data_IF_543531746786
#
_entry.id   IF_543531746786
#
_cell.length_a   1.000
_cell.length_b   1.000
_cell.length_c   1.000
_cell.angle_alpha   90.00
_cell.angle_beta   90.00
_cell.angle_gamma   90.00
#
_symmetry.space_group_name_H-M   'P 1'
#
loop_
_entity.id
_entity.type
_entity.pdbx_description
1 polymer ?
#
# COMPACT_ATOMS: atom_id res chain seq x y z
N UNK A 1 -8.20 25.28 -28.69
CA UNK A 1 -6.79 25.71 -29.71
C UNK A 1 -5.15 25.31 -28.55
N UNK A 2 -5.67 25.80 -27.41
CA UNK A 2 -4.70 25.25 -26.70
C UNK A 2 -4.58 24.04 -25.97
N UNK A 3 -5.25 22.99 -25.77
CA UNK A 3 -5.29 21.90 -25.59
C UNK A 3 -4.58 21.02 -27.20
N UNK A 4 -5.59 21.82 -28.07
CA UNK A 4 -4.42 20.60 -29.64
C UNK A 4 -3.16 20.89 -29.92
N UNK A 5 -2.23 22.12 -29.48
CA UNK A 5 -1.32 22.89 -29.49
C UNK A 5 -0.34 21.51 -28.65
N UNK A 6 -0.86 21.70 -27.16
CA UNK A 6 -0.04 20.80 -26.51
C UNK A 6 0.22 19.41 -26.80
N UNK A 7 -1.43 18.65 -27.12
CA UNK A 7 -1.37 17.55 -27.58
C UNK A 7 -0.40 17.09 -28.97
N UNK A 8 -0.41 17.53 -29.98
CA UNK A 8 0.55 18.01 -30.97
C UNK A 8 2.06 18.16 -30.60
N UNK A 9 2.50 18.83 -29.73
CA UNK A 9 3.58 19.12 -29.04
C UNK A 9 4.16 17.82 -28.44
N UNK A 10 3.39 16.78 -27.59
CA UNK A 10 3.27 15.60 -26.96
C UNK A 10 3.83 14.76 -28.15
N UNK A 11 2.61 15.29 -29.29
CA UNK A 11 3.02 13.68 -29.99
C UNK A 11 4.50 13.83 -30.69
N UNK A 12 4.81 15.11 -31.24
CA UNK A 12 5.96 15.45 -31.68
C UNK A 12 7.00 14.60 -30.72
N UNK A 13 7.19 15.06 -29.67
CA UNK A 13 8.20 14.81 -28.82
C UNK A 13 8.24 13.20 -28.54
N UNK A 14 7.16 12.37 -28.60
CA UNK A 14 6.52 11.43 -28.12
C UNK A 14 7.67 10.44 -29.50
N UNK A 15 7.51 11.05 -30.93
CA UNK A 15 8.00 10.66 -32.42
C UNK A 15 9.25 10.88 -32.23
N UNK A 16 10.02 11.92 -31.49
CA UNK A 16 11.58 12.16 -31.38
C UNK A 16 12.08 11.09 -30.23
N UNK A 17 10.92 10.86 -28.79
CA UNK A 17 11.60 10.00 -27.87
C UNK A 17 11.74 8.18 -28.57
N UNK A 18 10.75 8.03 -29.70
CA UNK A 18 10.60 6.79 -30.26
C UNK A 18 12.05 6.38 -31.36
N UNK A 19 12.93 7.32 -31.38
CA UNK A 19 14.60 6.86 -32.12
C UNK A 19 14.99 5.98 -32.05
N UNK A 20 14.87 5.10 -31.18
CA UNK A 20 15.75 4.20 -30.56
C UNK A 20 14.72 2.63 -31.00
N UNK A 21 15.52 1.27 -31.48
CA UNK A 21 14.44 0.41 -31.45
C UNK A 21 14.93 -0.44 -30.35
N UNK A 22 14.70 -1.84 -30.40
CA UNK A 22 14.70 -2.97 -28.91
C UNK A 22 16.40 -3.19 -29.36
N UNK A 23 16.57 -3.45 -30.57
CA UNK A 23 17.95 -4.12 -31.02
C UNK A 23 18.58 -2.88 -30.70
N UNK A 24 18.74 -1.94 -30.58
CA UNK A 24 20.19 -0.74 -30.40
C UNK A 24 19.66 -0.47 -28.84
N UNK A 25 19.48 -0.88 -28.18
CA UNK A 25 19.20 -0.79 -27.30
C UNK A 25 19.77 -1.79 -26.27
N UNK A 26 19.92 -3.41 -26.87
CA UNK A 26 20.80 -4.16 -27.04
C UNK A 26 21.69 -3.90 -27.17
N UNK A 27 22.20 -3.69 -27.88
CA UNK A 27 23.85 -3.53 -28.08
C UNK A 27 24.09 -2.35 -27.28
N UNK A 28 23.41 -1.17 -27.13
CA UNK A 28 24.18 -0.31 -25.66
C UNK A 28 24.26 -1.25 -24.76
N UNK A 29 23.65 -1.87 -24.13
CA UNK A 29 23.28 -2.57 -23.02
C UNK A 29 24.25 -4.10 -23.11
N UNK A 30 24.49 -4.38 -23.90
CA UNK A 30 26.05 -5.47 -23.86
C UNK A 30 27.50 -4.67 -24.07
N UNK A 31 27.37 -3.36 -25.00
CA UNK A 31 28.44 -2.53 -24.83
C UNK A 31 28.95 -1.99 -23.62
N UNK A 32 28.31 -2.05 -22.32
CA UNK A 32 28.30 -1.36 -21.81
C UNK A 32 28.83 -2.66 -20.48
N UNK A 33 27.51 -3.50 -20.35
CA UNK A 33 27.99 -4.50 -19.55
C UNK A 33 29.76 -5.10 -20.21
N UNK A 34 30.58 -5.15 -21.16
CA UNK A 34 31.61 -5.38 -21.73
C UNK A 34 32.94 -4.31 -21.32
N UNK A 35 32.33 -3.01 -21.47
CA UNK A 35 33.32 -2.17 -21.12
C UNK A 35 33.52 -2.29 -19.56
N UNK A 36 32.36 -2.64 -18.81
CA UNK A 36 32.20 -2.83 -17.13
C UNK A 36 33.32 -4.25 -16.83
N UNK A 37 33.27 -4.97 -17.38
CA UNK A 37 34.27 -6.66 -17.67
C UNK A 37 35.69 -6.34 -17.64
N UNK A 38 35.53 -5.81 -18.95
CA UNK A 38 36.98 -5.84 -19.74
C UNK A 38 37.86 -4.66 -19.96
N UNK A 39 37.51 -3.07 -20.01
CA UNK A 39 37.48 -2.21 -19.90
C UNK A 39 37.16 -1.14 -20.96
N UNK A 40 37.14 0.53 -20.82
CA UNK A 40 35.88 1.41 -21.80
C UNK A 40 36.48 0.85 -23.15
N UNK A 41 37.50 0.77 -23.68
CA UNK A 41 38.72 0.95 -25.08
C UNK A 41 38.04 -0.74 -25.74
N UNK A 42 37.69 -1.96 -24.62
CA UNK A 42 37.39 -3.08 -25.97
C UNK A 42 36.12 -3.07 -26.42
N UNK A 43 36.55 -3.19 -27.75
CA UNK A 43 35.04 -3.49 -28.82
C UNK A 43 34.37 -4.95 -28.77
N UNK A 44 33.78 -5.02 -29.15
CA UNK A 44 33.28 -6.11 -29.55
C UNK A 44 34.24 -7.26 -30.55
N UNK A 45 34.88 -6.80 -31.71
CA UNK A 45 35.83 -6.99 -32.41
C UNK A 45 36.90 -7.86 -31.61
N UNK A 46 37.16 -6.27 -30.64
CA UNK A 46 38.62 -7.00 -29.87
C UNK A 46 38.17 -7.68 -28.60
N UNK A 47 36.98 -7.91 -28.12
CA UNK A 47 36.62 -8.69 -27.43
C UNK A 47 36.36 -10.71 -27.99
N UNK A 48 36.47 -10.13 -29.25
CA UNK A 48 36.64 -11.83 -29.99
C UNK A 48 37.73 -11.98 -30.83
N UNK A 49 38.92 -11.04 -30.39
CA UNK A 49 40.09 -11.00 -31.25
C UNK A 49 39.87 -11.54 -32.63
N UNK A 50 38.89 -10.31 -33.25
CA UNK A 50 38.59 -10.08 -34.74
C UNK A 50 39.17 -8.92 -34.86
N UNK A 51 39.63 -8.94 -36.92
CA UNK A 51 39.27 -7.44 -37.04
C UNK A 51 37.84 -6.97 -37.47
N UNK A 52 37.43 -5.70 -37.65
CA UNK A 52 36.19 -5.61 -37.98
C UNK A 52 35.66 -5.65 -39.15
N UNK A 53 36.56 -6.40 -40.34
CA UNK A 53 36.18 -6.88 -41.60
C UNK A 53 36.14 -8.18 -41.82
N UNK A 54 35.77 -8.95 -40.63
CA UNK A 54 36.12 -10.36 -40.11
C UNK A 54 34.90 -11.10 -41.41
N UNK A 55 35.06 -11.94 -41.61
CA UNK A 55 33.97 -12.70 -42.33
C UNK A 55 32.89 -13.47 -41.14
N UNK A 56 32.20 -14.32 -41.80
CA UNK A 56 30.86 -14.81 -40.73
C UNK A 56 31.88 -16.35 -40.30
N UNK A 57 31.87 -16.79 -41.00
CA UNK A 57 33.25 -18.15 -41.00
C UNK A 57 34.14 -17.58 -40.17
N UNK A 58 34.94 -16.64 -40.18
CA UNK A 58 36.38 -16.32 -38.87
C UNK A 58 35.71 -15.80 -37.61
N UNK A 59 34.25 -14.82 -37.59
CA UNK A 59 33.57 -15.35 -36.37
C UNK A 59 33.07 -16.22 -36.07
N UNK A 60 32.69 -17.39 -36.14
CA UNK A 60 32.48 -18.58 -36.17
C UNK A 60 33.46 -19.39 -35.49
N UNK A 61 34.76 -19.59 -36.13
CA UNK A 61 36.17 -19.66 -35.96
C UNK A 61 36.99 -19.05 -34.13
N UNK A 62 36.48 -17.75 -34.27
CA UNK A 62 36.87 -17.14 -33.56
C UNK A 62 36.62 -17.11 -31.83
N UNK A 63 34.89 -17.35 -32.12
CA UNK A 63 33.84 -17.99 -31.19
C UNK A 63 34.24 -18.89 -30.60
N UNK A 64 34.67 -20.07 -31.31
CA UNK A 64 34.37 -21.14 -30.84
C UNK A 64 36.68 -21.57 -29.90
N UNK A 65 37.23 -20.50 -30.65
CA UNK A 65 38.69 -20.57 -30.09
C UNK A 65 38.51 -19.68 -28.18
N UNK A 66 37.80 -18.95 -28.41
CA UNK A 66 37.15 -17.65 -27.15
C UNK A 66 36.67 -18.76 -26.33
N UNK A 67 35.17 -18.98 -27.03
CA UNK A 67 34.33 -20.28 -26.03
C UNK A 67 35.07 -21.22 -25.20
N UNK A 68 36.21 -21.45 -25.35
CA UNK A 68 37.13 -23.02 -24.97
C UNK A 68 37.64 -22.28 -24.23
N UNK A 69 38.23 -20.95 -23.82
CA UNK A 69 39.54 -20.10 -23.21
C UNK A 69 38.34 -19.79 -22.06
N UNK A 70 37.22 -19.70 -21.93
CA UNK A 70 36.61 -18.58 -21.56
C UNK A 70 35.21 -19.46 -20.77
N UNK A 71 35.05 -20.90 -20.92
CA UNK A 71 34.40 -21.80 -20.63
C UNK A 71 34.56 -22.02 -18.71
N UNK A 72 33.09 -21.91 -18.02
CA UNK A 72 33.04 -21.50 -17.33
C UNK A 72 33.54 -22.58 -15.95
N UNK A 73 33.83 -23.56 -16.59
CA UNK A 73 34.14 -24.93 -15.81
C UNK A 73 35.68 -24.92 -15.86
N UNK A 74 36.65 -24.22 -17.58
CA UNK A 74 38.00 -24.13 -17.48
C UNK A 74 38.18 -22.99 -16.16
N UNK A 75 37.61 -21.86 -16.28
CA UNK A 75 38.05 -21.08 -15.42
C UNK A 75 37.93 -21.01 -13.97
N UNK A 76 36.59 -21.85 -13.28
CA UNK A 76 36.22 -22.72 -12.08
C UNK A 76 37.47 -23.71 -12.09
N UNK A 77 38.52 -24.34 -12.73
CA UNK A 77 39.52 -25.47 -12.48
C UNK A 77 40.55 -24.58 -12.10
N UNK A 78 40.89 -23.66 -13.45
CA UNK A 78 41.99 -22.81 -13.24
C UNK A 78 42.42 -22.10 -11.92
N UNK A 79 41.12 -21.53 -11.42
CA UNK A 79 40.97 -20.63 -10.48
C UNK A 79 41.42 -21.80 -9.28
N UNK A 80 40.81 -22.80 -8.98
CA UNK A 80 41.40 -23.87 -7.83
C UNK A 80 42.58 -24.33 -8.14
N UNK A 81 43.33 -24.38 -9.07
CA UNK A 81 44.73 -24.44 -9.27
C UNK A 81 45.60 -23.48 -8.66
N UNK A 82 45.08 -22.43 -10.11
CA UNK A 82 45.92 -20.93 -9.22
C UNK A 82 46.03 -20.74 -7.90
N UNK A 83 45.25 -21.57 -7.14
CA UNK A 83 44.95 -20.96 -5.69
C UNK A 83 46.00 -21.86 -4.83
N UNK A 84 45.41 -23.26 -5.28
CA UNK A 84 45.97 -24.77 -4.50
C UNK A 84 47.67 -24.82 -4.87
N UNK A 85 48.09 -24.41 -6.17
CA UNK A 85 49.57 -24.30 -6.92
C UNK A 85 50.16 -22.55 -6.58
N UNK A 86 51.70 -22.73 -5.71
CA UNK A 86 52.18 -21.90 -5.23
C UNK A 86 52.86 -21.09 -6.89
N UNK A 87 52.77 -19.86 -6.77
CA UNK A 87 53.45 -18.77 -8.03
C UNK A 87 55.12 -19.33 -7.74
N UNK A 88 55.54 -20.31 -8.91
CA UNK A 88 56.83 -20.21 -8.97
C UNK A 88 57.41 -18.78 -9.52
N UNK A 89 58.24 -18.42 -8.73
CA UNK A 89 59.37 -17.30 -9.38
C UNK A 89 60.36 -17.96 -10.72
N UNK A 90 60.60 -16.63 -10.89
CA UNK A 90 61.18 -17.13 -12.60
C UNK A 90 62.87 -17.19 -12.23
N UNK A 91 63.26 -17.42 -10.92
CA UNK A 91 64.33 -18.33 -10.43
C UNK A 91 64.31 -19.42 -10.01
N UNK A 92 63.14 -19.71 -10.09
CA UNK A 92 62.94 -21.47 -9.57
C UNK A 92 63.05 -21.53 -8.50
N UNK A 93 62.94 -20.76 -7.59
CA UNK A 93 62.59 -20.86 -6.30
C UNK A 93 61.46 -20.80 -6.06
N UNK A 94 60.96 -21.20 -4.61
CA UNK A 94 59.23 -21.10 -4.56
C UNK A 94 58.98 -19.73 -3.63
N UNK A 95 58.59 -18.85 -4.30
CA UNK A 95 57.98 -17.38 -4.04
C UNK A 95 56.43 -18.05 -3.40
N UNK A 96 56.51 -18.04 -1.94
CA UNK A 96 55.11 -17.89 -1.38
C UNK A 96 54.62 -19.27 -1.14
N UNK A 97 54.05 -19.54 0.09
CA UNK A 97 53.04 -20.46 0.38
C UNK A 97 51.82 -20.97 -0.22
N UNK A 98 51.48 -21.75 -0.70
CA UNK A 98 50.30 -22.06 -1.42
C UNK A 98 49.35 -21.61 -0.45
N UNK A 99 48.19 -20.57 -0.75
CA UNK A 99 46.93 -20.01 0.01
C UNK A 99 46.26 -21.52 -0.01
N UNK A 100 45.79 -22.38 1.32
CA UNK A 100 44.99 -23.41 0.56
C UNK A 100 43.94 -23.33 -0.09
N UNK A 101 42.70 -24.40 -0.76
CA UNK A 101 41.67 -24.00 -1.30
C UNK A 101 40.93 -22.89 -0.84
N UNK A 102 40.49 -22.53 -2.40
CA UNK A 102 39.57 -21.34 -2.25
C UNK A 102 38.08 -21.78 -1.43
N UNK A 103 37.22 -20.75 -0.97
CA UNK A 103 36.07 -21.07 -0.26
C UNK A 103 35.35 -21.43 -1.25
N UNK A 104 34.09 -21.98 -0.67
CA UNK A 104 33.15 -22.67 -1.69
C UNK A 104 32.45 -21.74 -2.08
N UNK A 105 32.33 -20.00 -1.48
CA UNK A 105 31.82 -18.92 -2.09
C UNK A 105 32.45 -18.55 -3.10
N UNK A 106 33.65 -18.35 -2.83
CA UNK A 106 34.93 -17.85 -3.94
C UNK A 106 34.82 -18.66 -5.03
N UNK A 107 34.82 -19.96 -4.88
CA UNK A 107 34.61 -20.98 -6.37
C UNK A 107 33.03 -20.53 -7.37
N UNK A 108 32.21 -20.58 -6.25
CA UNK A 108 30.89 -19.72 -6.79
C UNK A 108 30.65 -18.29 -7.37
N UNK A 109 31.03 -17.68 -6.87
CA UNK A 109 31.24 -16.21 -7.60
C UNK A 109 32.38 -16.50 -8.32
N UNK A 110 33.40 -17.04 -9.13
CA UNK A 110 34.01 -17.10 -9.74
C UNK A 110 33.36 -17.83 -10.97
N UNK A 111 32.39 -18.71 -11.15
CA UNK A 111 31.48 -19.60 -11.77
C UNK A 111 31.03 -18.66 -11.95
N UNK A 112 30.33 -18.03 -11.67
CA UNK A 112 28.97 -16.83 -11.85
C UNK A 112 29.63 -15.87 -12.53
N UNK A 113 30.58 -15.15 -12.33
CA UNK A 113 31.51 -14.27 -13.42
C UNK A 113 31.76 -14.99 -14.74
N UNK A 114 32.46 -16.34 -14.67
CA UNK A 114 32.99 -16.80 -15.95
C UNK A 114 31.37 -17.21 -17.08
N UNK A 115 30.60 -17.53 -16.03
CA UNK A 115 29.03 -17.56 -16.62
C UNK A 115 28.36 -16.61 -17.37
N UNK A 116 28.82 -15.69 -16.66
CA UNK A 116 28.18 -14.45 -17.15
C UNK A 116 28.96 -14.03 -18.08
N UNK A 117 30.10 -13.63 -17.96
CA UNK A 117 31.49 -13.43 -19.45
C UNK A 117 30.63 -14.55 -20.73
N UNK A 118 30.92 -15.66 -20.59
CA UNK A 118 30.60 -16.68 -21.20
C UNK A 118 29.03 -16.34 -21.87
N UNK A 119 28.18 -15.68 -21.35
CA UNK A 119 26.55 -15.87 -21.74
C UNK A 119 26.93 -14.44 -22.65
N UNK A 120 27.49 -13.29 -22.43
CA UNK A 120 27.86 -11.86 -23.08
C UNK A 120 28.86 -12.54 -24.60
N UNK A 121 29.79 -13.55 -24.20
CA UNK A 121 30.21 -13.81 -25.56
C UNK A 121 29.72 -14.89 -26.49
N UNK A 122 28.37 -15.41 -26.34
CA UNK A 122 27.51 -16.01 -27.22
C UNK A 122 26.77 -14.72 -27.72
N UNK A 123 26.29 -13.64 -26.88
CA UNK A 123 24.96 -12.75 -27.57
C UNK A 123 26.51 -11.75 -28.73
N UNK A 124 27.65 -11.71 -28.15
CA UNK A 124 28.62 -10.50 -29.09
C UNK A 124 28.33 -11.66 -30.96
N UNK A 125 28.45 -13.37 -30.34
CA UNK A 125 28.72 -13.74 -31.71
C UNK A 125 27.56 -13.66 -32.61
N UNK A 126 26.53 -13.49 -31.88
CA UNK A 126 24.98 -13.99 -32.38
C UNK A 126 24.66 -11.93 -32.86
N UNK A 127 24.94 -11.09 -32.59
CA UNK A 127 25.02 -9.85 -33.30
C UNK A 127 25.79 -9.52 -34.59
N UNK A 128 27.11 -9.92 -33.97
CA UNK A 128 28.01 -9.49 -35.43
C UNK A 128 27.81 -11.18 -36.13
N UNK A 129 26.99 -11.59 -36.33
CA UNK A 129 26.68 -12.81 -37.02
C UNK A 129 25.08 -12.28 -38.07
N UNK A 130 24.69 -11.45 -37.14
CA UNK A 130 23.16 -11.21 -37.31
C UNK A 130 23.45 -10.21 -38.31
N UNK A 131 22.12 -9.26 -38.74
CA UNK A 131 21.75 -7.71 -39.49
C UNK A 131 22.43 -6.49 -38.29
N UNK A 132 22.09 -7.08 -36.91
CA UNK A 132 22.48 -5.66 -35.93
C UNK A 132 24.06 -5.27 -36.13
N UNK A 133 25.15 -6.52 -36.90
CA UNK A 133 26.60 -5.82 -36.79
C UNK A 133 26.31 -4.48 -37.90
N UNK A 134 25.18 -4.21 -38.78
CA UNK A 134 26.07 -3.12 -38.89
C UNK A 134 25.24 -1.75 -38.49
N UNK A 135 24.09 -2.00 -37.73
CA UNK A 135 24.01 -0.86 -36.89
C UNK A 135 25.16 -1.08 -35.75
N UNK A 136 25.43 -1.47 -35.30
CA UNK A 136 26.82 -1.66 -34.18
C UNK A 136 28.14 -0.89 -34.94
N UNK A 137 28.74 -0.85 -36.48
CA UNK A 137 29.13 -0.72 -36.44
C UNK A 137 28.97 0.86 -37.28
N UNK A 138 27.60 1.25 -37.55
CA UNK A 138 27.40 3.12 -37.42
C UNK A 138 27.47 3.52 -36.00
N UNK A 139 26.95 2.58 -35.35
CA UNK A 139 27.78 3.39 -33.49
C UNK A 139 28.82 3.29 -33.24
N UNK A 140 29.75 2.47 -33.97
CA UNK A 140 31.22 2.69 -33.28
C UNK A 140 32.19 3.66 -34.59
N UNK A 141 31.40 3.91 -35.53
CA UNK A 141 31.94 4.92 -36.54
C UNK A 141 31.32 6.82 -36.20
N UNK A 142 30.15 6.77 -35.74
CA UNK A 142 29.59 8.03 -35.25
C UNK A 142 29.67 8.28 -33.92
N UNK A 143 30.03 7.08 -32.70
CA UNK A 143 30.09 7.22 -31.51
C UNK A 143 28.60 7.03 -31.06
N UNK A 144 28.36 5.92 -29.95
CA UNK A 144 27.69 5.84 -29.11
C UNK A 144 27.09 6.37 -28.14
N UNK A 145 25.65 7.07 -28.28
CA UNK A 145 25.49 7.48 -27.04
C UNK A 145 25.69 7.36 -25.50
N UNK A 146 25.48 8.46 -24.68
CA UNK A 146 25.30 8.10 -23.45
C UNK A 146 24.59 7.62 -22.25
N UNK A 147 24.24 6.38 -22.72
CA UNK A 147 22.56 5.51 -22.32
C UNK A 147 23.04 4.94 -20.97
N UNK A 148 22.25 5.74 -19.86
CA UNK A 148 22.39 4.91 -18.50
C UNK A 148 21.42 3.49 -18.48
N UNK A 149 20.27 3.67 -18.88
CA UNK A 149 19.11 2.64 -18.23
C UNK A 149 18.35 2.92 -17.62
N UNK A 150 17.09 2.38 -17.70
CA UNK A 150 16.28 2.17 -16.79
C UNK A 150 16.79 1.17 -15.82
N UNK A 151 17.54 0.16 -16.63
CA UNK A 151 18.14 -0.43 -15.42
C UNK A 151 19.43 0.03 -14.19
N UNK A 152 19.86 1.19 -14.97
CA UNK A 152 20.47 2.10 -13.80
C UNK A 152 19.40 2.68 -12.61
N UNK A 153 18.59 3.22 -12.99
CA UNK A 153 17.32 3.27 -11.51
C UNK A 153 17.25 2.27 -10.87
N UNK A 154 17.35 0.95 -11.46
CA UNK A 154 16.81 -0.54 -10.14
C UNK A 154 18.26 -0.87 -9.59
N UNK A 155 19.69 -0.43 -10.40
CA UNK A 155 20.71 -0.97 -9.79
C UNK A 155 21.14 0.41 -8.66
N UNK A 156 20.84 0.99 -8.54
CA UNK A 156 21.22 2.24 -7.52
C UNK A 156 19.50 2.34 -6.78
N UNK A 157 18.83 2.49 -7.11
CA UNK A 157 17.89 2.86 -6.18
C UNK A 157 16.78 1.07 -5.47
N UNK A 158 17.48 0.80 -4.21
CA UNK A 158 17.01 -0.01 -3.90
C UNK A 158 16.49 -0.08 -2.72
N UNK A 159 15.73 0.89 -2.48
CA UNK A 159 14.07 0.95 -1.31
C UNK A 159 14.17 0.46 -0.57
N UNK A 160 14.82 0.68 0.78
CA UNK A 160 15.02 -0.03 2.04
C UNK A 160 13.08 -0.31 2.50
N UNK A 161 13.81 -1.42 3.84
CA UNK A 161 12.56 -1.13 4.25
C UNK A 161 11.95 -0.15 4.99
N UNK A 162 12.32 0.61 5.41
CA UNK A 162 12.28 1.91 6.02
C UNK A 162 11.09 3.10 5.08
N UNK A 163 12.15 2.98 3.91
CA UNK A 163 11.48 4.12 2.40
C UNK A 163 10.32 3.06 2.08
N UNK A 164 10.10 1.95 2.09
CA UNK A 164 9.00 1.68 1.91
C UNK A 164 7.55 2.05 2.77
N UNK A 165 8.32 1.29 3.77
CA UNK A 165 6.83 1.74 5.14
C UNK A 165 6.51 3.21 5.27
N UNK A 166 7.51 4.26 4.89
CA UNK A 166 7.26 5.71 5.34
C UNK A 166 5.98 5.50 3.82
N UNK A 167 6.50 5.32 2.68
CA UNK A 167 5.57 5.61 1.08
C UNK A 167 4.31 5.34 1.18
N UNK A 168 4.12 3.49 2.12
CA UNK A 168 2.74 3.12 2.66
C UNK A 168 2.12 4.06 3.17
N UNK A 169 2.94 4.63 4.50
CA UNK A 169 2.25 5.28 5.56
C UNK A 169 1.64 6.39 4.66
N UNK A 170 2.33 7.17 3.91
CA UNK A 170 1.83 8.18 3.06
C UNK A 170 0.75 8.16 1.90
N UNK A 171 1.07 7.32 1.56
CA UNK A 171 -0.60 6.32 0.91
C UNK A 171 -1.49 6.00 1.15
N UNK A 172 -1.31 5.02 2.48
CA UNK A 172 -2.64 4.39 2.78
C UNK A 172 -2.78 5.31 4.01
N UNK A 173 -2.23 5.86 4.93
CA UNK A 173 -2.42 6.70 6.01
C UNK A 173 -3.04 8.13 5.69
N UNK A 174 -2.51 8.84 4.40
CA UNK A 174 -2.67 10.07 3.86
C UNK A 174 -4.07 9.73 2.95
N UNK A 175 -3.31 9.56 2.10
CA UNK A 175 -4.45 9.50 0.55
C UNK A 175 -5.91 8.17 0.26
N UNK A 176 -5.44 7.09 1.22
CA UNK A 176 -6.51 6.00 1.45
C UNK A 176 -7.43 6.35 2.53
N UNK A 177 -6.99 7.19 3.58
CA UNK A 177 -7.75 7.28 4.93
C UNK A 177 -8.24 8.36 4.78
N UNK A 178 -7.85 9.69 3.80
CA UNK A 178 -8.76 10.60 3.40
C UNK A 178 -10.11 10.19 2.30
N UNK A 179 -9.72 9.31 1.57
CA UNK A 179 -10.89 8.91 0.69
C UNK A 179 -11.88 8.11 1.80
N UNK A 180 -11.62 7.34 2.81
CA UNK A 180 -12.45 6.51 3.57
C UNK A 180 -13.36 7.47 3.78
N UNK A 181 -12.48 8.26 4.63
CA UNK A 181 -13.20 10.08 5.03
C UNK A 181 -14.53 11.08 4.29
N UNK A 182 -13.93 10.73 3.28
CA UNK A 182 -14.66 11.39 2.13
C UNK A 182 -16.09 10.38 2.01
N UNK A 183 -15.71 9.47 1.92
CA UNK A 183 -16.76 8.57 1.37
C UNK A 183 -17.80 8.28 2.88
N UNK A 184 -17.33 8.34 4.10
CA UNK A 184 -18.36 8.58 5.60
C UNK A 184 -18.74 9.94 5.36
N UNK A 185 -18.25 10.67 5.27
CA UNK A 185 -19.17 11.97 5.05
C UNK A 185 -19.59 12.21 3.86
N UNK A 186 -19.27 11.83 2.29
CA UNK A 186 -20.80 11.80 1.78
C UNK A 186 -21.34 10.94 1.91
N UNK A 187 -21.70 9.43 2.13
CA UNK A 187 -22.37 8.79 2.79
C UNK A 187 -23.49 9.33 4.17
N UNK A 188 -23.01 9.92 5.01
CA UNK A 188 -23.45 10.22 5.96
C UNK A 188 -24.23 11.76 5.38
N UNK A 189 -24.19 12.58 4.28
CA UNK A 189 -24.79 13.73 4.18
C UNK A 189 -25.99 12.85 3.35
N UNK A 190 -25.86 11.89 2.64
CA UNK A 190 -26.97 11.09 2.12
C UNK A 190 -28.29 10.79 3.06
N UNK A 191 -27.29 10.30 3.92
CA UNK A 191 -28.61 9.73 5.03
C UNK A 191 -29.56 10.91 5.62
N UNK A 192 -28.32 11.97 6.23
CA UNK A 192 -28.80 13.25 6.98
C UNK A 192 -30.21 13.70 5.96
N UNK A 193 -29.61 13.80 4.77
CA UNK A 193 -30.27 13.97 3.50
C UNK A 193 -32.23 13.35 3.36
N UNK A 194 -31.55 12.33 3.33
CA UNK A 194 -33.10 11.06 3.29
C UNK A 194 -34.13 11.75 4.28
N UNK A 195 -33.48 11.02 5.76
CA UNK A 195 -34.72 11.71 6.68
C UNK A 195 -35.07 12.87 6.68
N UNK A 196 -34.20 13.63 6.31
CA UNK A 196 -34.73 15.33 6.36
C UNK A 196 -35.81 15.71 5.09
N UNK A 197 -35.63 15.06 4.31
CA UNK A 197 -37.21 14.79 3.07
C UNK A 197 -37.94 13.63 3.26
N UNK A 198 -38.00 12.47 4.08
CA UNK A 198 -38.61 12.27 4.77
C UNK A 198 -39.60 13.14 5.40
N UNK A 199 -38.76 13.20 6.86
CA UNK A 199 -39.75 13.66 7.56
C UNK A 199 -40.84 15.40 7.26
N UNK A 200 -40.40 16.04 6.19
CA UNK A 200 -40.71 17.09 5.09
C UNK A 200 -41.79 16.55 4.66
N UNK A 201 -41.78 15.47 4.04
CA UNK A 201 -42.89 14.84 3.42
C UNK A 201 -44.24 14.27 4.28
N UNK A 202 -43.86 13.68 5.12
CA UNK A 202 -44.54 13.20 6.60
C UNK A 202 -45.42 13.98 7.01
N UNK A 203 -44.65 15.35 7.06
CA UNK A 203 -45.12 16.63 7.93
C UNK A 203 -46.41 17.07 6.69
N UNK A 204 -46.33 16.91 5.91
CA UNK A 204 -47.06 17.78 4.83
C UNK A 204 -46.30 19.29 4.07
N UNK A 205 -45.16 19.28 4.26
CA UNK A 205 -44.29 20.59 4.44
C UNK A 205 -43.42 20.05 2.90
N UNK A 206 -44.02 19.79 1.99
CA UNK A 206 -43.65 19.74 0.50
C UNK A 206 -43.21 21.18 -0.07
N UNK A 207 -42.71 21.38 -0.68
CA UNK A 207 -41.96 22.69 -1.41
C UNK A 207 -43.49 23.29 -2.24
N UNK A 208 -44.27 22.73 -2.64
CA UNK A 208 -44.98 22.86 -3.72
C UNK A 208 -46.75 24.04 -3.44
N UNK A 209 -46.52 23.59 -1.71
CA UNK A 209 -47.60 24.41 -0.98
C UNK A 209 -47.38 26.01 -0.90
N UNK A 210 -46.47 26.64 -1.27
CA UNK A 210 -46.12 27.99 -0.90
C UNK A 210 -46.83 28.99 -1.91
N UNK A 211 -48.13 28.64 -2.75
CA UNK A 211 -49.11 29.78 -3.20
C UNK A 211 -50.08 30.04 -2.27
N UNK A 212 -50.12 31.42 -1.91
CA UNK A 212 -51.25 32.26 -1.10
C UNK A 212 -52.75 31.78 -1.95
N UNK A 213 -53.59 31.09 -1.81
CA UNK A 213 -54.61 31.00 -2.04
C UNK A 213 -55.29 29.90 -2.82
N UNK A 214 -55.00 28.97 -3.05
CA UNK A 214 -56.09 27.75 -3.40
C UNK A 214 -56.32 26.73 -2.32
N UNK A 215 -57.57 26.76 -2.23
CA UNK A 215 -58.72 26.05 -1.66
C UNK A 215 -58.38 24.46 -2.25
N UNK A 216 -57.52 23.36 -1.78
CA UNK A 216 -57.12 22.28 -2.60
C UNK A 216 -58.40 21.25 -1.65
N UNK A 217 -59.26 21.29 -1.78
CA UNK A 217 -60.63 20.42 -1.62
C UNK A 217 -60.04 19.27 -2.31
N UNK A 218 -59.54 17.83 -1.95
CA UNK A 218 -59.61 16.77 -2.88
C UNK A 218 -58.82 15.60 -2.47
N UNK A 219 -58.95 14.36 -1.49
CA UNK A 219 -58.80 13.28 -1.40
C UNK A 219 -58.29 12.49 -3.13
N UNK A 220 -57.02 12.14 -3.27
CA UNK A 220 -57.21 10.80 -4.28
C UNK A 220 -56.30 9.73 -3.84
N UNK A 221 -56.85 8.79 -3.44
CA UNK A 221 -56.33 7.77 -3.12
C UNK A 221 -55.79 6.96 -4.15
N UNK A 222 -54.39 6.11 -4.16
CA UNK A 222 -54.33 5.44 -5.59
C UNK A 222 -55.29 4.36 -5.29
N UNK A 223 -55.94 3.97 -6.77
CA UNK A 223 -56.33 2.88 -6.92
C UNK A 223 -56.87 1.18 -6.14
N UNK A 224 -57.72 0.70 -5.58
CA UNK A 224 -57.65 -0.51 -5.62
C UNK A 224 -58.20 -1.01 -6.89
N UNK A 225 -57.39 -2.42 -7.76
CA UNK A 225 -57.95 -2.90 -8.76
C UNK A 225 -58.37 -4.68 -7.73
N UNK A 226 -59.69 -4.73 -7.82
CA UNK A 226 -59.98 -6.00 -7.61
C UNK A 226 -60.14 -6.53 -8.64
N UNK A 227 -59.85 -8.01 -9.07
CA UNK A 227 -60.16 -9.07 -9.44
C UNK A 227 -59.38 -10.39 -9.02
N UNK A 228 -60.21 -11.21 -8.55
CA UNK A 228 -59.85 -12.22 -7.51
C UNK A 228 -59.35 -13.14 -8.72
N UNK A 229 -58.69 -13.98 -8.00
CA UNK A 229 -57.83 -15.62 -7.99
C UNK A 229 -56.74 -16.25 -7.65
N UNK A 230 -57.10 -16.92 -6.90
CA UNK A 230 -56.63 -17.45 -5.58
C UNK A 230 -55.50 -18.02 -6.09
N UNK A 231 -54.28 -18.14 -4.87
CA UNK A 231 -53.36 -19.18 -5.01
C UNK A 231 -52.51 -19.20 -4.01
N UNK A 232 -53.19 -19.66 -2.42
CA UNK A 232 -52.60 -20.06 -1.09
C UNK A 232 -51.38 -21.32 -1.96
N UNK A 233 -50.01 -20.93 -1.33
CA UNK A 233 -49.19 -21.68 -1.14
C UNK A 233 -48.94 -22.41 0.01
N UNK A 234 -49.09 -23.79 0.29
CA UNK A 234 -48.42 -24.73 1.40
C UNK A 234 -47.60 -24.94 1.98
N UNK A 235 -47.22 -23.33 2.39
CA UNK A 235 -45.65 -23.68 3.29
C UNK A 235 -45.40 -24.93 4.18
N UNK A 236 -44.24 -25.83 3.59
CA UNK A 236 -44.22 -27.44 4.16
C UNK A 236 -44.03 -27.04 5.86
N UNK A 237 -44.12 -27.58 6.28
CA UNK A 237 -44.18 -28.12 8.24
C UNK A 237 -42.73 -28.04 8.32
N UNK A 238 -41.55 -27.74 7.72
CA UNK A 238 -40.43 -28.28 8.04
C UNK A 238 -39.60 -26.90 7.93
N UNK A 239 -39.96 -26.09 7.12
CA UNK A 239 -39.45 -24.68 6.92
C UNK A 239 -40.08 -23.62 8.07
N UNK A 240 -41.19 -23.67 8.06
CA UNK A 240 -41.83 -23.41 9.68
C UNK A 240 -41.29 -23.52 11.13
N UNK A 241 -40.59 -24.58 11.33
CA UNK A 241 -39.64 -24.82 12.38
C UNK A 241 -38.33 -24.17 12.06
N UNK A 242 -38.23 -23.89 11.01
CA UNK A 242 -36.92 -23.44 11.08
C UNK A 242 -36.65 -21.89 11.17
N UNK A 243 -38.20 -21.18 11.38
CA UNK A 243 -38.26 -20.28 11.14
C UNK A 243 -38.17 -19.41 12.77
N UNK A 244 -38.99 -20.93 13.60
CA UNK A 244 -39.32 -20.67 15.05
C UNK A 244 -38.08 -20.83 16.06
N UNK A 245 -36.93 -21.51 14.74
CA UNK A 245 -35.37 -21.81 15.95
C UNK A 245 -34.76 -21.17 15.86
N UNK A 246 -34.53 -20.11 14.84
CA UNK A 246 -33.89 -18.40 14.10
C UNK A 246 -34.53 -18.16 15.18
N UNK A 247 -35.55 -17.69 15.58
CA UNK A 247 -36.39 -16.35 15.95
C UNK A 247 -35.99 -16.61 17.53
N UNK A 248 -35.88 -17.64 18.04
CA UNK A 248 -35.87 -18.37 19.54
C UNK A 248 -34.35 -17.93 19.94
N UNK A 249 -33.16 -18.13 18.94
CA UNK A 249 -31.67 -17.76 19.94
C UNK A 249 -31.10 -16.89 19.86
N UNK A 250 -32.05 -15.64 19.49
CA UNK A 250 -31.47 -14.13 19.44
C UNK A 250 -32.50 -13.46 20.30
N UNK A 251 -31.80 -13.84 21.59
CA UNK A 251 -31.85 -11.81 22.28
C UNK A 251 -31.64 -12.98 23.90
N UNK A 252 -30.62 -11.92 25.14
CA UNK A 252 -30.27 -10.57 24.60
C UNK A 252 -28.92 -10.55 25.07
N UNK A 253 -27.95 -9.94 24.92
CA UNK A 253 -26.92 -9.11 25.03
C UNK A 253 -26.46 -8.29 24.93
N UNK A 254 -26.18 -6.72 25.71
CA UNK A 254 -25.67 -5.78 25.28
C UNK A 254 -25.37 -4.73 24.19
N UNK A 255 -25.92 -4.11 24.96
CA UNK A 255 -25.79 -2.42 23.91
C UNK A 255 -24.38 -1.97 23.96
N UNK A 256 -23.64 -1.75 22.75
CA UNK A 256 -22.38 -1.49 22.63
C UNK A 256 -22.44 0.23 22.49
N UNK A 257 -22.24 1.13 23.00
CA UNK A 257 -22.31 2.70 22.85
C UNK A 257 -21.45 3.41 22.15
N UNK A 258 -22.04 3.81 20.96
CA UNK A 258 -21.53 4.47 20.41
C UNK A 258 -20.51 5.75 20.54
N UNK A 259 -19.37 6.54 19.68
CA UNK A 259 -18.24 6.85 20.38
C UNK A 259 -19.00 8.50 20.65
N UNK A 260 -18.52 8.76 22.16
CA UNK A 260 -18.55 10.14 22.49
C UNK A 260 -17.62 11.19 21.63
N UNK A 261 -18.37 12.00 20.96
CA UNK A 261 -18.15 13.65 20.42
C UNK A 261 -17.88 13.94 21.24
N UNK A 262 -16.30 14.85 21.58
CA UNK A 262 -16.15 15.56 22.29
C UNK A 262 -16.78 17.40 22.05
N UNK A 263 -17.33 17.56 23.48
CA UNK A 263 -17.97 18.27 23.43
C UNK A 263 -17.32 19.95 23.05
N UNK A 264 -17.66 20.76 21.84
CA UNK A 264 -17.30 22.43 22.01
C UNK A 264 -18.38 23.39 21.95
N UNK A 265 -18.04 24.17 22.62
CA UNK A 265 -18.32 24.85 23.49
C UNK A 265 -20.58 25.31 23.11
N UNK A 266 -20.67 26.19 24.04
CA UNK A 266 -22.33 26.42 23.66
C UNK A 266 -22.17 27.94 23.22
N UNK A 267 -22.87 27.53 21.59
CA UNK A 267 -23.11 28.56 20.96
C UNK A 267 -24.63 28.92 20.67
N UNK A 268 -25.40 29.95 20.98
CA UNK A 268 -26.02 30.27 21.18
C UNK A 268 -27.76 29.29 20.29
N UNK A 269 -28.72 28.88 20.79
CA UNK A 269 -29.93 28.44 20.42
C UNK A 269 -30.47 29.48 19.89
N UNK A 270 -30.87 29.45 19.11
CA UNK A 270 -31.54 30.68 17.73
C UNK A 270 -32.93 30.74 18.43
N UNK A 271 -33.14 30.87 18.95
CA UNK A 271 -35.01 31.37 20.02
C UNK A 271 -35.43 31.81 18.44
N UNK A 272 -36.01 31.39 18.33
CA UNK A 272 -37.10 31.84 17.28
C UNK A 272 -37.16 30.99 15.62
N UNK A 273 -38.19 30.11 16.05
CA UNK A 273 -39.92 30.45 15.54
C UNK A 273 -40.84 29.57 16.23
N UNK A 274 -41.50 30.35 16.96
CA UNK A 274 -42.54 29.14 17.23
C UNK A 274 -43.52 28.87 17.13
N UNK A 275 -43.79 28.16 16.03
CA UNK A 275 -44.45 27.52 15.00
C UNK A 275 -45.78 26.28 15.64
N UNK A 276 -46.42 25.98 15.00
CA UNK A 276 -46.69 24.46 15.29
C UNK A 276 -45.75 23.41 14.88
N UNK A 277 -45.62 22.47 16.18
CA UNK A 277 -44.41 21.45 15.72
C UNK A 277 -45.01 20.35 15.02
N UNK A 278 -44.60 19.39 13.98
CA UNK A 278 -45.31 18.13 13.84
C UNK A 278 -44.31 16.80 14.19
N UNK A 279 -44.78 16.07 14.70
CA UNK A 279 -43.91 15.13 15.69
C UNK A 279 -43.79 13.67 14.46
N UNK A 280 -43.52 13.35 13.81
CA UNK A 280 -42.61 12.50 13.17
C UNK A 280 -42.32 11.12 13.15
N UNK A 281 -42.32 10.04 13.62
CA UNK A 281 -41.67 8.54 13.75
C UNK A 281 -41.16 7.93 12.19
N UNK A 282 -39.64 8.13 12.68
CA UNK A 282 -39.13 7.20 11.22
C UNK A 282 -38.79 6.06 11.45
N UNK A 283 -38.52 4.76 10.40
CA UNK A 283 -38.43 3.98 10.48
C UNK A 283 -37.54 3.00 11.19
N UNK A 284 -36.36 3.67 12.02
CA UNK A 284 -35.70 3.14 13.35
C UNK A 284 -36.80 3.73 14.75
N UNK A 285 -37.55 4.26 14.47
CA UNK A 285 -38.19 4.74 15.98
C UNK A 285 -37.64 5.68 16.70
N UNK A 286 -37.05 6.64 15.66
CA UNK A 286 -36.74 8.04 16.14
C UNK A 286 -37.87 9.11 16.11
N UNK A 287 -38.11 10.05 17.16
CA UNK A 287 -38.90 10.79 16.82
C UNK A 287 -38.07 12.44 16.18
N UNK A 288 -38.73 12.51 14.77
CA UNK A 288 -38.20 13.59 14.09
C UNK A 288 -39.16 14.60 14.47
N UNK A 289 -39.23 16.14 14.54
CA UNK A 289 -39.97 17.08 14.95
C UNK A 289 -39.83 17.93 13.45
N UNK A 290 -40.67 18.75 13.14
CA UNK A 290 -40.57 19.09 11.67
C UNK A 290 -41.58 20.66 12.46
N UNK A 291 -40.87 21.57 12.18
CA UNK A 291 -41.01 23.02 12.17
C UNK A 291 -41.76 23.35 11.02
N UNK A 292 -42.97 24.88 11.13
CA UNK A 292 -44.01 25.36 10.29
C UNK A 292 -42.42 26.23 9.37
N UNK A 293 -41.31 26.42 9.50
CA UNK A 293 -40.19 26.64 8.31
C UNK A 293 -39.91 25.71 7.55
N UNK A 294 -40.07 24.34 8.00
CA UNK A 294 -39.57 22.97 7.49
C UNK A 294 -38.06 22.28 8.05
N UNK A 295 -37.54 23.15 9.13
CA UNK A 295 -36.38 22.68 9.53
C UNK A 295 -36.90 21.58 10.39
N UNK A 296 -35.85 20.54 10.63
CA UNK A 296 -36.16 18.94 10.95
C UNK A 296 -35.36 19.24 12.31
N UNK A 297 -36.07 18.81 13.03
CA UNK A 297 -35.25 17.79 14.47
C UNK A 297 -35.49 16.69 14.86
N UNK A 298 -34.05 15.92 15.51
CA UNK A 298 -34.31 14.73 15.91
C UNK A 298 -34.84 14.86 17.58
N UNK A 299 -35.40 14.26 18.00
CA UNK A 299 -35.06 14.53 19.28
C UNK A 299 -34.88 13.34 20.21
N UNK A 300 -34.25 13.51 21.24
CA UNK A 300 -32.91 12.42 21.72
C UNK A 300 -33.28 12.93 23.36
N UNK A 301 -33.13 11.86 24.12
CA UNK A 301 -32.62 12.03 25.70
C UNK A 301 -31.49 12.18 25.68
N UNK A 302 -30.96 12.70 26.23
CA UNK A 302 -29.42 12.82 26.55
C UNK A 302 -29.52 11.66 28.32
N UNK A 303 -28.09 11.74 28.64
CA UNK A 303 -27.65 11.07 29.90
C UNK A 303 -28.53 11.22 30.88
N UNK A 304 -28.82 12.76 31.01
CA UNK A 304 -29.67 13.17 32.10
C UNK A 304 -31.24 13.53 32.04
N UNK A 305 -31.68 12.28 31.29
CA UNK A 305 -32.90 12.03 31.15
C UNK A 305 -34.14 13.45 30.70
N UNK A 306 -33.07 14.36 30.16
CA UNK A 306 -34.14 15.75 29.46
C UNK A 306 -33.99 15.19 27.42
N UNK A 307 -35.20 16.02 27.06
CA UNK A 307 -34.90 14.92 26.00
C UNK A 307 -34.47 16.83 24.94
N UNK A 308 -33.51 16.85 24.33
CA UNK A 308 -32.94 17.30 23.63
C UNK A 308 -33.09 17.47 22.27
N UNK A 309 -33.98 18.52 21.54
CA UNK A 309 -33.67 19.09 19.73
C UNK A 309 -33.01 19.25 19.17
N UNK A 310 -32.30 18.34 18.30
CA UNK A 310 -31.25 18.17 17.87
C UNK A 310 -31.43 18.84 15.79
N UNK A 311 -30.60 19.84 15.38
CA UNK A 311 -31.48 20.41 14.19
C UNK A 311 -30.65 18.95 13.41
N UNK A 312 -31.12 18.46 12.72
CA UNK A 312 -30.63 17.86 11.15
C UNK A 312 -30.62 18.59 9.83
N UNK A 313 -29.32 19.25 10.05
CA UNK A 313 -28.58 20.12 9.01
C UNK A 313 -28.16 18.86 8.32
N UNK A 314 -27.96 18.63 7.18
CA UNK A 314 -26.45 18.38 6.17
C UNK A 314 -25.49 19.14 6.21
N UNK A 315 -26.11 20.48 6.04
CA UNK A 315 -24.97 21.62 5.79
C UNK A 315 -23.82 21.55 7.44
N UNK A 316 -24.04 21.02 8.37
CA UNK A 316 -23.27 21.10 9.76
C UNK A 316 -22.22 20.62 9.80
N UNK A 317 -22.53 19.26 9.09
CA UNK A 317 -21.70 18.02 8.78
C UNK A 317 -20.23 18.72 7.99
N UNK A 318 -19.23 18.74 9.37
CA UNK A 318 -17.98 18.70 9.00
C UNK A 318 -17.64 18.13 7.54
N UNK A 319 -16.95 18.68 6.83
CA UNK A 319 -16.04 18.59 5.50
C UNK A 319 -14.81 17.77 6.46
N UNK A 320 -13.88 16.14 5.03
CA UNK A 320 -13.33 15.86 6.22
C UNK A 320 -11.92 16.53 5.96
N UNK A 321 -11.15 17.14 7.14
CA UNK A 321 -10.12 17.68 6.57
C UNK A 321 -8.75 17.16 5.92
N UNK A 322 -7.68 17.46 5.84
CA UNK A 322 -6.39 16.70 5.50
C UNK A 322 -5.75 16.44 6.87
N UNK A 323 -5.83 17.22 7.96
CA UNK A 323 -5.53 17.28 9.54
C UNK A 323 -5.98 15.97 10.02
N UNK A 324 -7.35 15.70 9.51
CA UNK A 324 -8.16 14.24 10.52
C UNK A 324 -7.57 13.18 9.79
N UNK A 325 -6.69 12.82 9.08
CA UNK A 325 -6.09 12.07 8.24
C UNK A 325 -4.97 11.43 9.33
N UNK A 326 -4.55 10.25 8.87
CA UNK A 326 -3.43 9.20 10.30
C UNK A 326 -2.49 9.93 9.62
N UNK A 327 -1.43 10.43 8.55
CA UNK A 327 -1.02 10.88 8.11
C UNK A 327 -0.16 12.21 9.23
N UNK A 328 -0.84 13.09 9.49
CA UNK A 328 -1.40 13.85 10.68
C UNK A 328 -0.98 14.20 11.77
N UNK A 329 -2.24 13.26 12.09
CA UNK A 329 -2.77 13.10 13.47
C UNK A 329 -2.13 12.09 14.15
N UNK A 330 -1.56 10.99 13.83
CA UNK A 330 -0.51 9.84 14.32
C UNK A 330 0.67 10.40 15.10
N UNK A 331 1.47 11.45 14.19
CA UNK A 331 2.91 11.99 14.41
C UNK A 331 2.51 13.06 15.62
N UNK A 332 1.09 13.72 15.61
CA UNK A 332 1.38 14.84 16.49
C UNK A 332 0.79 13.82 17.96
N UNK A 333 -0.01 12.87 17.60
CA UNK A 333 -0.10 12.33 19.15
C UNK A 333 1.02 11.51 19.53
N UNK A 334 1.78 10.59 18.78
CA UNK A 334 3.18 9.85 19.25
C UNK A 334 3.79 11.79 20.25
N UNK A 335 4.18 12.70 19.01
CA UNK A 335 4.94 13.53 19.73
C UNK A 335 4.07 14.02 21.17
N UNK A 336 2.60 14.51 21.20
CA UNK A 336 2.20 14.35 22.94
C UNK A 336 2.71 13.54 24.04
N UNK A 337 2.47 12.41 23.04
CA UNK A 337 2.61 10.98 24.40
C UNK A 337 4.17 10.90 24.86
N UNK A 338 5.50 11.53 23.79
CA UNK A 338 6.92 10.97 24.10
C UNK A 338 7.71 12.46 24.54
N UNK A 339 7.23 13.11 23.55
CA UNK A 339 8.31 14.32 23.67
C UNK A 339 7.55 15.86 24.53
N UNK A 340 6.53 15.97 23.98
CA UNK A 340 5.39 17.08 24.77
C UNK A 340 5.15 17.05 26.03
N UNK A 341 5.23 15.42 26.66
CA UNK A 341 5.21 15.45 27.75
C UNK A 341 5.97 16.02 29.20
N UNK A 342 7.66 16.26 28.54
CA UNK A 342 9.09 16.53 28.63
C UNK A 342 9.20 18.14 28.36
N UNK A 343 8.74 18.71 27.44
CA UNK A 343 9.26 19.83 26.91
C UNK A 343 7.39 20.70 27.42
N UNK A 344 6.97 20.58 28.12
CA UNK A 344 5.62 21.15 28.51
C UNK A 344 4.79 20.65 29.37
N UNK A 345 4.81 20.38 30.89
CA UNK A 345 3.88 20.30 31.41
C UNK A 345 3.16 21.28 31.89
N UNK A 346 2.19 20.76 31.26
CA UNK A 346 0.74 21.54 31.53
C UNK A 346 0.28 21.06 32.54
N UNK A 347 -0.92 22.23 33.37
CA UNK A 347 -1.27 21.38 34.78
C UNK A 347 -2.36 20.37 34.74
N UNK A 348 -1.98 19.52 36.11
CA UNK A 348 -2.64 18.31 35.83
C UNK A 348 -4.52 19.13 36.24
N UNK A 349 -5.54 18.43 35.00
CA UNK A 349 -6.47 18.27 34.71
C UNK A 349 -6.72 16.94 34.72
N UNK A 350 -7.92 16.75 36.07
CA UNK A 350 -8.54 15.87 36.03
C UNK A 350 -9.12 15.06 34.27
N UNK A 351 -8.29 13.39 34.27
CA UNK A 351 -9.00 12.80 33.33
C UNK A 351 -9.45 11.60 33.99
N UNK A 352 -10.39 11.80 34.29
CA UNK A 352 -11.32 10.61 34.88
C UNK A 352 -12.01 9.83 33.27
N UNK A 353 -11.05 9.01 32.50
CA UNK A 353 -11.90 8.42 31.82
C UNK A 353 -11.49 7.34 31.95
N UNK A 354 -12.14 5.85 32.29
CA UNK A 354 -12.34 5.12 32.54
C UNK A 354 -12.37 4.37 31.05
N UNK A 355 -11.30 3.79 30.76
CA UNK A 355 -11.65 2.94 29.86
C UNK A 355 -11.21 1.75 29.51
N UNK A 356 -11.60 0.76 29.72
CA UNK A 356 -11.39 -1.24 30.43
C UNK A 356 -10.68 -1.24 28.55
N UNK A 357 -9.42 -2.09 29.21
CA UNK A 357 -9.01 -2.88 28.07
C UNK A 357 -9.91 -3.88 27.62
N UNK A 358 -10.49 -3.75 26.55
CA UNK A 358 -10.62 -5.27 26.19
C UNK A 358 -9.95 -6.13 25.68
N UNK A 359 -9.44 -6.95 26.64
CA UNK A 359 -8.72 -8.30 26.14
C UNK A 359 -8.93 -9.14 24.90
N UNK A 360 -7.72 -8.66 24.21
CA UNK A 360 -7.95 -10.00 22.68
C UNK A 360 -7.84 -11.39 23.23
N UNK A 361 -8.58 -12.14 23.60
CA UNK A 361 -8.74 -13.24 23.65
C UNK A 361 -8.79 -14.33 22.23
N UNK A 362 -7.33 -14.59 21.57
CA UNK A 362 -7.79 -15.53 20.67
C UNK A 362 -7.98 -17.02 21.38
N UNK A 363 -8.81 -17.67 20.68
CA UNK A 363 -9.35 -18.98 21.19
C UNK A 363 -8.23 -19.70 19.90
N UNK A 364 -7.80 -20.83 20.17
CA UNK A 364 -7.37 -21.57 19.28
C UNK A 364 -7.98 -22.60 19.51
N UNK A 365 -8.74 -23.49 18.69
CA UNK A 365 -9.30 -25.06 18.84
C UNK A 365 -8.05 -25.80 19.44
N UNK A 366 -8.76 -26.53 20.66
CA UNK A 366 -7.94 -27.33 21.53
C UNK A 366 -7.89 -28.65 20.58
N UNK A 367 -6.29 -29.28 20.42
CA UNK A 367 -6.10 -31.17 20.74
C UNK A 367 -5.76 -31.12 22.27
N UNK A 368 -6.27 -32.09 23.04
CA UNK A 368 -5.89 -32.73 23.97
C UNK A 368 -4.48 -33.68 24.25
N UNK A 369 -3.85 -33.21 24.82
CA UNK A 369 -2.90 -33.84 25.53
C UNK A 369 -2.05 -33.72 26.72
N UNK A 370 -2.39 -34.80 27.89
CA UNK A 370 -1.69 -34.77 29.07
C UNK A 370 -0.30 -34.69 29.52
N UNK A 371 0.08 -34.15 30.44
CA UNK A 371 1.13 -34.59 30.92
C UNK A 371 2.10 -33.72 31.62
N UNK A 372 1.79 -33.61 32.72
CA UNK A 372 2.43 -32.69 34.02
C UNK A 372 4.30 -32.65 34.20
N UNK A 373 4.71 -31.76 34.22
CA UNK A 373 6.26 -31.81 35.02
C UNK A 373 6.34 -30.05 35.44
N UNK A 374 6.56 -29.74 36.83
CA UNK A 374 7.10 -28.68 37.77
C UNK A 374 8.28 -28.48 37.89
N UNK A 375 9.09 -27.27 37.23
CA UNK A 375 10.38 -27.17 37.79
C UNK A 375 10.54 -25.50 37.65
N UNK A 376 10.58 -25.27 39.17
CA UNK A 376 10.75 -23.79 39.71
C UNK A 376 11.93 -23.51 39.74
N UNK A 377 12.81 -22.58 39.42
CA UNK A 377 13.75 -21.56 40.29
C UNK A 377 13.91 -20.26 39.81
N UNK A 378 14.12 -19.55 40.89
CA UNK A 378 14.44 -18.30 40.94
C UNK A 378 15.53 -17.92 41.02
N UNK A 379 15.11 -16.60 40.53
CA UNK A 379 16.49 -15.69 40.04
C UNK A 379 16.70 -14.67 40.98
N UNK A 380 17.80 -14.69 42.02
CA UNK A 380 18.73 -14.05 43.03
C UNK A 380 19.95 -13.73 43.39
N UNK A 381 20.26 -12.38 42.49
CA UNK A 381 21.04 -11.22 43.14
C UNK A 381 22.26 -11.72 43.79
N UNK A 382 23.21 -11.68 43.30
CA UNK A 382 24.75 -11.32 44.04
C UNK A 382 26.23 -11.05 43.30
N UNK A 383 25.93 -9.97 43.01
CA UNK A 383 27.15 -8.89 43.29
C UNK A 383 28.50 -8.95 43.61
N UNK A 384 29.44 -8.38 42.71
CA UNK A 384 30.57 -8.40 42.54
C UNK A 384 31.71 -8.12 43.81
N UNK A 385 32.47 -9.13 43.88
CA UNK A 385 33.94 -8.60 44.21
C UNK A 385 35.28 -8.85 44.18
N UNK A 386 36.28 -8.06 43.96
CA UNK A 386 37.15 -7.91 42.91
C UNK A 386 38.80 -8.71 43.53
N UNK A 387 39.42 -9.27 43.26
CA UNK A 387 41.21 -9.41 43.17
C UNK A 387 41.65 -10.64 44.12
N UNK A 388 42.87 -10.44 43.25
CA UNK A 388 44.07 -11.42 43.61
C UNK A 388 44.72 -12.90 43.94
N UNK A 389 44.86 -13.34 42.96
CA UNK A 389 46.71 -13.52 42.78
C UNK A 389 46.95 -15.04 43.74
N UNK A 390 47.79 -15.91 42.28
CA UNK A 390 49.15 -16.61 42.59
C UNK A 390 49.11 -18.20 43.03
N UNK A 391 49.78 -18.43 42.17
CA UNK A 391 49.92 -19.85 42.21
C UNK A 391 50.07 -20.72 43.06
N UNK A 392 49.66 -22.28 42.29
CA UNK A 392 50.83 -23.44 42.11
C UNK A 392 50.65 -24.33 40.72
#
# INVERSE_FOLDING_TARGET
MKLSLAFSLIACFVTLVAAWSKEDQEIFRLRDEIALSEGPEVTFYDFLNLKPNANHDEITKAYKKRSVQLHPDKVKQKFITSRTKGTKGDDGKTAKKPAGRPSNAEIAATAKAASDRFARLGLVQKLLKGPERARYDHFLANGFPVWKGTGYYYARFRPGFGTVLLGLFIFVGGAGHYFALYLGWKRQQEFVGRYVKFARRAAGTSAALNIPGVDATGADTPPATDSDAEAMQPMNRRQRRMQEKDSRKEKPEKKVKAPKVKAASPVDTPTGVTGPKKRVVAENGKILVVDSVGNVYLEQRNDEGEMQELLLDPAELQSPRLADTALIRLPVWIYAKTAGRFLSPAPAADSDSDYEEGEFGSEEDGAEASGAAVRRSSKAMRKARTKKGGRK
#
